data_IF_168722698895
#
_entry.id   IF_168722698895
#
_cell.length_a   1.000
_cell.length_b   1.000
_cell.length_c   1.000
_cell.angle_alpha   90.00
_cell.angle_beta   90.00
_cell.angle_gamma   90.00
#
_symmetry.space_group_name_H-M   'P 1'
#
loop_
_entity.id
_entity.type
_entity.pdbx_description
1 polymer ?
#
# COMPACT_ATOMS: atom_id res chain seq x y z
N UNK A 1 -1.09 10.44 -19.86
CA UNK A 1 0.06 11.23 -21.02
C UNK A 1 -0.57 12.30 -20.80
N UNK A 2 -0.23 13.55 -20.55
CA UNK A 2 -0.90 14.99 -20.69
C UNK A 2 0.38 15.67 -21.38
N UNK A 3 0.00 16.41 -22.18
CA UNK A 3 0.71 16.94 -22.90
C UNK A 3 0.85 18.48 -22.27
N UNK A 4 2.11 18.43 -21.41
CA UNK A 4 2.42 19.58 -20.06
C UNK A 4 3.54 20.27 -20.59
N UNK A 5 3.57 21.56 -20.89
CA UNK A 5 4.93 22.35 -20.53
C UNK A 5 5.12 22.61 -18.99
N UNK A 6 6.07 21.91 -18.38
CA UNK A 6 5.96 21.62 -17.20
C UNK A 6 7.66 22.65 -16.47
N UNK A 7 7.26 23.16 -15.87
CA UNK A 7 8.54 24.41 -14.64
C UNK A 7 8.36 23.33 -13.47
N UNK A 8 8.37 22.52 -13.84
CA UNK A 8 8.28 21.44 -11.90
C UNK A 8 9.60 21.39 -11.46
N UNK A 9 10.21 21.85 -10.74
CA UNK A 9 11.79 21.60 -10.45
C UNK A 9 11.79 20.58 -8.86
N UNK A 10 12.98 20.09 -8.10
CA UNK A 10 12.46 19.49 -7.20
C UNK A 10 12.37 20.29 -6.21
N UNK A 11 12.82 21.65 -6.19
CA UNK A 11 12.63 22.55 -4.95
C UNK A 11 11.50 22.64 -4.41
N UNK A 12 10.70 22.50 -5.87
CA UNK A 12 8.84 22.73 -4.97
C UNK A 12 8.66 21.55 -4.72
N UNK A 13 8.93 20.45 -3.89
CA UNK A 13 8.62 19.61 -3.43
C UNK A 13 7.98 19.61 -2.23
N UNK A 14 6.71 19.00 -2.48
CA UNK A 14 5.46 19.28 -0.83
C UNK A 14 4.87 20.85 -0.69
N UNK A 15 5.04 21.27 -1.85
CA UNK A 15 4.13 22.45 -2.14
C UNK A 15 3.01 21.58 -3.19
N UNK A 16 1.75 22.27 -2.69
CA UNK A 16 0.43 22.22 -4.26
C UNK A 16 1.31 22.90 -5.75
N UNK A 17 0.76 21.79 -6.34
CA UNK A 17 0.76 22.80 -7.93
C UNK A 17 -0.43 22.23 -9.13
N UNK A 18 -0.45 23.63 -9.67
CA UNK A 18 -1.44 23.52 -10.80
C UNK A 18 -0.47 23.25 -11.78
N UNK A 19 -1.56 22.13 -12.76
CA UNK A 19 -1.04 21.62 -13.89
C UNK A 19 -2.24 22.08 -15.11
N UNK A 20 -2.10 22.63 -16.47
CA UNK A 20 -3.27 22.74 -17.48
C UNK A 20 -2.66 21.98 -18.53
N UNK A 21 -3.88 21.51 -19.23
CA UNK A 21 -3.29 20.62 -20.51
C UNK A 21 -4.23 19.70 -20.93
N UNK A 22 -4.14 19.08 -22.05
CA UNK A 22 -5.33 17.97 -22.19
C UNK A 22 -4.24 16.13 -21.76
N UNK A 23 -5.47 15.58 -21.38
CA UNK A 23 -5.23 14.27 -21.05
C UNK A 23 -5.19 13.26 -22.30
N UNK A 24 -4.22 13.05 -22.87
CA UNK A 24 -4.27 11.90 -23.91
C UNK A 24 -4.42 10.62 -24.00
N UNK A 25 -3.76 10.47 -22.69
CA UNK A 25 -3.81 8.65 -22.48
C UNK A 25 -4.53 8.27 -20.62
N UNK A 26 -5.18 7.59 -20.06
CA UNK A 26 -5.57 7.47 -18.79
C UNK A 26 -5.26 5.84 -19.27
N UNK A 27 -4.63 5.27 -17.73
CA UNK A 27 -4.17 3.96 -17.20
C UNK A 27 -5.75 2.92 -16.81
N UNK A 28 -5.63 1.84 -16.60
CA UNK A 28 -6.35 1.30 -16.16
C UNK A 28 -6.28 1.67 -14.62
N UNK A 29 -7.63 1.16 -14.15
CA UNK A 29 -7.85 1.27 -13.12
C UNK A 29 -7.39 0.50 -11.86
N UNK A 30 -6.12 0.58 -10.80
CA UNK A 30 -5.70 -0.67 -10.01
C UNK A 30 -5.63 -0.19 -8.43
N UNK A 31 -6.07 -1.35 -7.88
CA UNK A 31 -6.75 -1.15 -6.45
C UNK A 31 -5.77 -1.21 -5.03
N UNK A 32 -5.53 -0.01 -4.82
CA UNK A 32 -4.64 0.11 -4.06
C UNK A 32 -5.15 -0.25 -2.51
N UNK A 33 -4.56 -1.53 -1.91
CA UNK A 33 -5.16 -2.38 -0.83
C UNK A 33 -3.92 -1.25 0.09
N UNK A 34 -4.53 -0.65 1.13
CA UNK A 34 -4.03 0.56 2.03
C UNK A 34 -3.70 -0.62 3.30
N UNK A 35 -4.32 -1.42 3.52
CA UNK A 35 -4.69 -2.76 4.16
C UNK A 35 -4.35 -4.24 3.78
N UNK A 36 -3.34 -4.93 4.58
CA UNK A 36 -3.45 -6.19 4.42
C UNK A 36 -3.72 -6.91 5.51
N UNK A 37 -4.56 -7.90 5.64
CA UNK A 37 -4.96 -9.31 6.77
C UNK A 37 -3.46 -10.16 6.37
N UNK A 38 -3.41 -10.61 7.59
CA UNK A 38 -2.50 -11.74 7.55
C UNK A 38 -2.81 -12.80 8.72
N UNK A 39 -2.73 -13.96 8.54
CA UNK A 39 -3.33 -14.61 9.31
C UNK A 39 -2.11 -15.99 9.81
N UNK A 40 -1.64 -15.66 11.71
CA UNK A 40 -0.90 -16.51 12.10
C UNK A 40 -0.93 -18.00 11.88
N UNK A 41 0.18 -19.09 11.70
CA UNK A 41 -0.42 -20.33 11.08
C UNK A 41 0.04 -21.40 12.27
N UNK A 42 -0.07 -20.71 13.14
CA UNK A 42 0.01 -21.60 14.50
C UNK A 42 -1.44 -21.77 15.06
N UNK A 43 -1.92 -20.42 15.46
CA UNK A 43 -2.57 -20.22 16.72
C UNK A 43 -4.10 -19.62 15.79
N UNK A 44 -4.15 -19.38 14.54
CA UNK A 44 -5.30 -18.64 13.50
C UNK A 44 -5.25 -17.30 13.77
N UNK A 45 -4.57 -17.02 14.38
CA UNK A 45 -4.87 -15.16 15.02
C UNK A 45 -4.86 -14.47 13.68
N UNK A 46 -5.72 -13.54 13.53
CA UNK A 46 -5.17 -12.36 12.17
C UNK A 46 -5.10 -11.09 12.79
N UNK A 47 -3.76 -10.47 11.94
CA UNK A 47 -3.43 -9.76 12.49
C UNK A 47 -3.22 -8.70 10.39
N UNK A 48 -4.09 -7.37 11.34
CA UNK A 48 -4.46 -6.20 10.04
C UNK A 48 -3.14 -5.50 9.96
N UNK A 49 -2.60 -5.59 8.88
CA UNK A 49 -0.93 -4.32 8.71
C UNK A 49 -1.64 -2.91 7.63
N UNK A 50 -1.56 -2.07 7.92
CA UNK A 50 -1.75 -0.85 7.27
C UNK A 50 -0.58 -0.59 6.67
N UNK A 51 -0.24 -0.65 5.66
CA UNK A 51 0.48 0.70 4.93
C UNK A 51 0.30 2.13 4.54
N UNK A 52 1.51 2.49 5.11
CA UNK A 52 0.87 3.95 5.43
C UNK A 52 1.95 4.44 3.47
N UNK A 53 1.01 5.87 2.95
CA UNK A 53 1.21 5.95 1.84
C UNK A 53 2.87 6.15 1.15
N UNK A 54 4.04 6.32 2.53
CA UNK A 54 5.04 6.92 2.28
C UNK A 54 5.85 5.35 2.05
N UNK A 55 5.11 3.73 2.19
CA UNK A 55 5.70 2.75 2.60
C UNK A 55 5.70 1.85 1.31
N UNK A 56 5.14 1.87 0.13
CA UNK A 56 5.13 1.22 -1.00
C UNK A 56 5.58 0.34 -1.03
N UNK A 57 7.11 0.40 -1.00
CA UNK A 57 7.94 -1.15 -1.09
C UNK A 57 8.80 -1.32 0.05
N UNK A 58 7.92 -1.15 1.20
CA UNK A 58 8.01 -2.05 2.29
C UNK A 58 7.10 -3.43 2.16
N UNK A 59 7.13 -4.45 1.95
CA UNK A 59 6.88 -5.38 2.50
C UNK A 59 6.31 -5.54 3.89
N UNK A 60 5.63 -5.05 4.43
CA UNK A 60 5.23 -5.17 6.18
C UNK A 60 4.53 -6.47 5.90
N UNK A 61 5.46 -7.25 6.99
CA UNK A 61 4.73 -8.82 7.06
C UNK A 61 4.80 -8.42 8.83
N UNK A 62 3.45 -8.85 9.66
CA UNK A 62 3.81 -8.99 11.32
C UNK A 62 5.32 -9.56 11.69
N UNK A 63 5.55 -9.55 12.21
CA UNK A 63 6.66 -10.00 13.02
C UNK A 63 6.55 -10.40 14.14
N UNK A 64 5.48 -10.60 15.01
CA UNK A 64 4.64 -11.16 16.32
C UNK A 64 3.34 -11.39 16.26
N UNK A 65 2.83 -12.64 16.58
CA UNK A 65 1.50 -12.61 16.58
C UNK A 65 0.78 -11.52 17.89
N UNK A 66 -0.40 -11.44 17.73
CA UNK A 66 -1.41 -10.84 18.69
C UNK A 66 -1.91 -11.22 19.86
N UNK A 67 -1.78 -12.97 19.65
CA UNK A 67 -2.27 -13.85 21.31
C UNK A 67 -1.00 -13.77 21.99
N UNK A 68 -0.74 -13.22 22.82
CA UNK A 68 0.05 -13.13 24.38
C UNK A 68 0.49 -14.68 24.41
N UNK A 69 -0.55 -15.78 24.37
CA UNK A 69 -0.08 -16.90 24.25
C UNK A 69 0.72 -17.75 22.98
N UNK A 70 0.83 -16.88 22.25
CA UNK A 70 1.63 -17.21 20.84
C UNK A 70 2.77 -16.65 20.68
N UNK A 71 4.13 -17.63 20.49
CA UNK A 71 4.71 -16.35 20.14
C UNK A 71 5.35 -16.96 18.44
N UNK A 72 4.95 -17.61 18.11
CA UNK A 72 5.15 -17.63 15.97
C UNK A 72 4.91 -16.30 15.37
N UNK A 73 5.89 -16.33 14.63
CA UNK A 73 6.30 -15.67 13.52
C UNK A 73 6.07 -15.94 12.64
N UNK A 74 5.26 -17.31 12.14
CA UNK A 74 4.82 -17.58 11.01
C UNK A 74 3.64 -17.28 10.72
N UNK A 75 3.32 -16.68 9.39
CA UNK A 75 1.90 -15.65 9.20
C UNK A 75 1.83 -16.20 7.29
N UNK A 76 0.62 -16.71 7.04
CA UNK A 76 0.26 -16.52 5.75
C UNK A 76 -0.79 -15.29 5.33
N UNK A 77 -1.12 -14.92 4.06
CA UNK A 77 -1.37 -14.00 3.64
C UNK A 77 -2.58 -14.52 3.11
N UNK A 78 -3.65 -13.66 4.27
CA UNK A 78 -5.03 -14.26 3.67
C UNK A 78 -4.92 -13.13 2.11
N UNK A 79 -5.47 -14.07 1.04
CA UNK A 79 -5.97 -13.76 -0.22
C UNK A 79 -7.87 -13.12 0.41
N UNK A 80 -8.35 -11.84 0.31
CA UNK A 80 -9.62 -11.70 -0.24
C UNK A 80 -10.07 -12.20 -1.09
N UNK A 81 -11.07 -13.21 -1.86
CA UNK A 81 -11.64 -13.64 -2.25
C UNK A 81 -12.69 -12.13 -3.44
N UNK A 82 -11.74 -12.05 -4.09
CA UNK A 82 -12.35 -10.52 -4.98
C UNK A 82 -13.29 -11.73 -5.79
N UNK A 83 -14.81 -11.08 -5.30
CA UNK A 83 -15.42 -11.64 -6.62
C UNK A 83 -15.98 -11.03 -7.69
#
# INVERSE_FOLDING_TARGET
YIYLHILYSCHDRGYFICFHGTVIRVGTPYVFDATRSYQCEECGSIVAVTKSSNLEKIKLKPTRCSNEDCTSTKFGSLKECTY
#
